data_IF_180844916112
#
_entry.id   IF_180844916112
#
_cell.length_a   1.000
_cell.length_b   1.000
_cell.length_c   1.000
_cell.angle_alpha   90.00
_cell.angle_beta   90.00
_cell.angle_gamma   90.00
#
_symmetry.space_group_name_H-M   'P 1'
#
loop_
_entity.id
_entity.type
_entity.pdbx_description
1 polymer ?
#
# COMPACT_ATOMS: atom_id res chain seq x y z
N UNK A 1 -38.17 28.74 -52.81
CA UNK A 1 -37.45 27.25 -52.87
C UNK A 1 -36.41 27.57 -51.87
N UNK A 2 -36.26 26.98 -50.80
CA UNK A 2 -37.17 25.88 -50.65
C UNK A 2 -37.29 25.69 -49.18
N UNK A 3 -37.98 25.63 -48.24
CA UNK A 3 -38.81 24.32 -47.62
C UNK A 3 -38.26 24.48 -45.78
N UNK A 4 -39.04 25.10 -45.29
CA UNK A 4 -39.35 24.61 -44.18
C UNK A 4 -39.57 22.70 -44.00
N UNK A 5 -38.56 22.26 -43.14
CA UNK A 5 -39.55 20.61 -42.53
C UNK A 5 -38.94 20.81 -40.64
N UNK A 6 -40.08 20.76 -40.32
CA UNK A 6 -39.91 20.40 -38.74
C UNK A 6 -40.25 19.12 -38.52
N UNK A 7 -40.44 18.47 -37.01
CA UNK A 7 -40.37 17.45 -36.46
C UNK A 7 -39.25 16.38 -36.06
N UNK A 8 -38.54 16.29 -34.85
CA UNK A 8 -38.96 15.22 -34.15
C UNK A 8 -38.11 15.26 -32.88
N UNK A 9 -38.68 16.20 -31.84
CA UNK A 9 -38.53 15.86 -30.46
C UNK A 9 -39.54 15.22 -29.83
N UNK A 10 -39.19 13.95 -29.33
CA UNK A 10 -40.28 13.32 -28.74
C UNK A 10 -39.87 11.38 -29.06
N UNK A 11 -39.63 10.81 -28.09
CA UNK A 11 -39.48 9.55 -28.20
C UNK A 11 -37.77 8.91 -27.87
N UNK A 12 -37.83 9.06 -26.79
CA UNK A 12 -36.73 7.83 -25.51
C UNK A 12 -37.29 8.38 -23.99
N UNK A 13 -38.68 8.41 -23.32
CA UNK A 13 -38.68 8.08 -22.46
C UNK A 13 -39.63 7.35 -21.77
N UNK A 14 -39.04 5.62 -21.95
CA UNK A 14 -39.64 4.61 -21.55
C UNK A 14 -38.31 3.66 -21.55
N UNK A 15 -38.16 3.34 -20.20
CA UNK A 15 -37.76 1.67 -19.98
C UNK A 15 -35.99 2.12 -19.56
N UNK A 16 -36.31 2.02 -18.03
CA UNK A 16 -35.11 1.57 -16.86
C UNK A 16 -35.56 1.82 -15.64
N UNK A 17 -37.16 1.66 -15.23
CA UNK A 17 -37.35 1.14 -13.84
C UNK A 17 -36.80 -0.48 -13.12
N UNK A 18 -35.56 -0.53 -13.46
CA UNK A 18 -35.22 -1.75 -12.96
C UNK A 18 -34.13 -1.56 -12.09
N UNK A 19 -34.56 -1.93 -10.43
CA UNK A 19 -33.68 -2.21 -9.32
C UNK A 19 -32.47 -1.55 -8.73
N UNK A 20 -33.51 0.00 -8.25
CA UNK A 20 -32.77 1.27 -7.70
C UNK A 20 -32.80 0.45 -5.99
N UNK A 21 -33.87 -0.61 -5.72
CA UNK A 21 -34.08 -1.01 -4.57
C UNK A 21 -32.31 -2.27 -3.91
N UNK A 22 -31.99 -2.98 -5.03
CA UNK A 22 -30.80 -3.71 -4.70
C UNK A 22 -29.30 -2.93 -4.59
N UNK A 23 -29.10 -1.83 -5.10
CA UNK A 23 -28.03 -1.39 -4.85
C UNK A 23 -27.65 -0.38 -3.42
N UNK A 24 -29.10 -0.28 -3.20
CA UNK A 24 -29.27 0.27 -1.45
C UNK A 24 -28.95 -0.52 -0.44
N UNK A 25 -29.46 -1.01 -0.61
CA UNK A 25 -28.75 -2.47 0.56
C UNK A 25 -27.56 -2.93 0.76
N UNK A 26 -26.66 -3.14 -0.74
CA UNK A 26 -25.57 -3.12 -0.22
C UNK A 26 -24.34 -2.03 0.43
N UNK A 27 -24.86 -0.92 0.29
CA UNK A 27 -24.35 0.19 0.72
C UNK A 27 -24.19 0.70 2.16
N UNK A 28 -25.67 0.05 2.73
CA UNK A 28 -26.21 0.09 4.21
C UNK A 28 -25.49 -0.78 5.15
N UNK A 29 -24.74 -2.11 4.20
CA UNK A 29 -23.79 -2.98 5.01
C UNK A 29 -22.20 -2.70 5.23
N UNK A 30 -21.56 -1.58 3.81
CA UNK A 30 -20.49 -1.02 3.92
C UNK A 30 -20.78 -0.32 5.26
N UNK A 31 -20.98 -0.46 7.03
CA UNK A 31 -20.26 -0.35 8.08
C UNK A 31 -18.98 -0.31 7.70
N UNK A 32 -17.99 0.70 7.23
CA UNK A 32 -16.79 1.11 7.03
C UNK A 32 -15.14 -0.19 7.69
N UNK A 33 -15.29 -1.24 6.89
CA UNK A 33 -14.16 -1.74 7.51
C UNK A 33 -13.47 -1.40 7.88
N UNK A 34 -13.21 -1.12 8.93
CA UNK A 34 -11.27 -1.06 9.51
C UNK A 34 -10.85 -1.94 10.05
N UNK A 35 -9.33 -2.28 9.91
CA UNK A 35 -8.60 -3.54 10.20
C UNK A 35 -7.60 -2.23 11.54
N UNK A 36 -8.09 -3.23 12.38
CA UNK A 36 -7.30 -2.91 13.63
C UNK A 36 -5.80 -3.00 13.73
N UNK A 37 -4.62 -2.18 14.11
CA UNK A 37 -3.54 -2.33 13.89
C UNK A 37 -3.06 -3.34 14.31
N UNK A 38 -2.93 -3.96 15.66
CA UNK A 38 -3.24 -4.99 16.45
C UNK A 38 -3.45 -6.41 15.54
N UNK A 39 -4.66 -6.61 14.82
CA UNK A 39 -4.78 -7.24 13.75
C UNK A 39 -4.30 -7.26 12.72
N UNK A 40 -3.51 -6.30 12.34
CA UNK A 40 -2.63 -6.75 11.01
C UNK A 40 -1.22 -6.74 11.75
N UNK A 41 -0.20 -6.54 12.82
CA UNK A 41 1.01 -6.60 13.33
C UNK A 41 0.78 -8.10 13.76
N UNK A 42 -0.02 -8.69 14.26
CA UNK A 42 -0.22 -9.99 14.84
C UNK A 42 -0.71 -10.95 13.15
N UNK A 43 -1.11 -10.22 11.99
CA UNK A 43 -0.97 -11.28 10.91
C UNK A 43 0.27 -11.28 9.89
N UNK A 44 1.01 -10.28 9.99
CA UNK A 44 2.45 -9.87 9.86
C UNK A 44 3.27 -10.83 10.33
N UNK A 45 3.09 -10.83 11.95
CA UNK A 45 3.84 -11.71 13.01
C UNK A 45 3.71 -13.20 12.54
N UNK A 46 2.53 -13.72 11.88
CA UNK A 46 1.90 -14.77 11.85
C UNK A 46 2.40 -15.50 10.71
N UNK A 47 2.79 -14.32 9.53
CA UNK A 47 2.93 -14.72 8.39
C UNK A 47 4.38 -14.99 8.35
N UNK A 48 5.24 -14.25 8.98
CA UNK A 48 7.22 -14.07 9.38
C UNK A 48 7.44 -16.02 9.89
N UNK A 49 6.19 -16.24 10.79
CA UNK A 49 6.43 -17.45 11.47
C UNK A 49 6.48 -18.43 10.32
N UNK A 50 5.33 -18.64 9.68
CA UNK A 50 5.04 -19.42 8.61
C UNK A 50 5.79 -19.87 7.62
N UNK A 51 6.54 -18.05 7.11
CA UNK A 51 7.21 -18.76 5.99
C UNK A 51 8.76 -19.28 6.58
N UNK A 52 8.81 -18.68 7.70
CA UNK A 52 10.08 -19.51 8.39
C UNK A 52 10.40 -21.04 8.06
N UNK A 53 9.22 -21.50 8.61
CA UNK A 53 9.10 -22.64 9.00
C UNK A 53 8.57 -23.59 7.62
N UNK A 54 8.19 -23.26 6.78
CA UNK A 54 8.72 -23.78 5.30
C UNK A 54 9.84 -24.78 4.53
N UNK A 55 11.06 -24.49 5.42
CA UNK A 55 12.46 -25.00 4.96
C UNK A 55 12.10 -26.36 5.13
N UNK A 56 11.52 -27.59 5.93
CA UNK A 56 11.17 -28.47 6.37
C UNK A 56 10.83 -29.73 5.70
N UNK A 57 10.90 -29.65 4.42
CA UNK A 57 10.45 -31.33 3.91
C UNK A 57 9.31 -31.50 3.66
N UNK A 58 8.22 -31.62 3.85
CA UNK A 58 7.36 -32.42 4.68
C UNK A 58 5.71 -31.09 3.36
N UNK A 59 4.99 -31.38 2.31
CA UNK A 59 4.03 -30.84 2.03
C UNK A 59 2.98 -30.33 3.16
N UNK A 60 2.15 -29.56 3.47
CA UNK A 60 1.33 -29.13 4.12
C UNK A 60 -0.05 -29.37 3.50
N UNK A 61 -0.93 -29.65 3.76
CA UNK A 61 -2.42 -29.57 3.03
C UNK A 61 -2.40 -27.74 3.50
N UNK A 62 -2.58 -27.11 2.15
CA UNK A 62 -2.54 -25.87 2.39
C UNK A 62 -3.96 -25.07 2.81
N UNK A 63 -3.88 -25.08 4.28
CA UNK A 63 -5.20 -24.39 4.94
C UNK A 63 -5.92 -23.45 4.47
N UNK A 64 -7.22 -23.36 4.57
CA UNK A 64 -7.85 -22.29 4.30
C UNK A 64 -7.73 -20.90 5.21
N UNK A 65 -6.75 -21.19 6.35
CA UNK A 65 -6.18 -20.12 7.21
C UNK A 65 -5.28 -19.37 6.49
N UNK A 66 -4.49 -19.97 5.66
CA UNK A 66 -3.91 -18.85 4.54
C UNK A 66 -4.55 -18.06 3.72
N UNK A 67 -5.09 -18.69 3.23
CA UNK A 67 -6.27 -17.81 2.18
C UNK A 67 -7.02 -16.66 3.01
N UNK A 68 -7.62 -16.56 4.19
CA UNK A 68 -8.11 -15.84 4.93
C UNK A 68 -6.70 -14.60 5.47
N UNK A 69 -5.85 -15.49 5.70
CA UNK A 69 -4.67 -14.11 6.17
C UNK A 69 -4.40 -13.05 4.88
N UNK A 70 -4.01 -13.65 3.57
CA UNK A 70 -3.58 -13.11 2.04
C UNK A 70 -5.13 -11.81 2.40
N UNK A 71 -6.54 -12.18 2.75
CA UNK A 71 -7.46 -11.36 2.13
C UNK A 71 -7.53 -9.56 2.74
N UNK A 72 -6.93 -9.99 4.11
CA UNK A 72 -6.87 -8.68 4.86
C UNK A 72 -6.05 -8.06 4.85
N UNK A 73 -4.66 -8.65 4.07
CA UNK A 73 -3.18 -7.74 4.15
C UNK A 73 -3.93 -6.86 2.62
N UNK A 74 -4.25 -7.81 1.72
CA UNK A 74 -4.48 -6.93 0.22
C UNK A 74 -5.70 -6.20 0.48
N UNK A 75 -7.13 -6.44 0.50
CA UNK A 75 -7.93 -5.47 1.00
C UNK A 75 -7.48 -4.28 1.30
N UNK A 76 -7.74 -3.00 0.62
CA UNK A 76 -7.40 -1.91 0.57
C UNK A 76 -8.05 -0.75 2.13
N UNK A 77 -8.29 -1.50 3.40
CA UNK A 77 -9.12 -1.51 3.82
C UNK A 77 -8.14 -0.16 5.08
N UNK A 78 -8.82 0.72 5.66
CA UNK A 78 -8.53 1.92 6.44
C UNK A 78 -7.75 1.36 7.86
N UNK A 79 -6.70 1.78 8.58
CA UNK A 79 -6.05 0.96 9.63
C UNK A 79 -6.59 1.79 10.45
N UNK A 80 -7.65 1.40 11.60
CA UNK A 80 -7.26 1.44 12.90
C UNK A 80 -6.59 1.96 13.98
N UNK A 81 -6.18 2.66 14.29
CA UNK A 81 -4.24 2.89 14.66
C UNK A 81 -4.79 3.24 16.59
N UNK A 82 -6.05 2.82 16.57
CA UNK A 82 -6.60 3.29 18.28
C UNK A 82 -6.14 4.39 19.10
N UNK A 83 -5.35 4.10 20.21
CA UNK A 83 -4.91 5.72 20.38
C UNK A 83 -3.76 5.63 20.12
N UNK A 84 -2.79 5.00 19.48
CA UNK A 84 -1.44 5.27 19.29
C UNK A 84 -0.98 6.40 17.93
N UNK A 85 0.14 7.42 17.94
CA UNK A 85 0.31 8.37 17.33
C UNK A 85 0.68 7.71 15.91
N UNK A 86 0.19 8.37 14.74
CA UNK A 86 0.55 7.99 13.50
C UNK A 86 2.03 8.30 13.56
N UNK A 87 2.69 8.24 13.75
CA UNK A 87 4.39 8.55 13.71
C UNK A 87 4.68 7.09 14.16
N UNK A 88 4.36 6.97 15.44
CA UNK A 88 4.57 5.29 16.30
C UNK A 88 3.56 3.84 15.43
N UNK A 89 2.80 4.11 15.18
CA UNK A 89 1.95 3.02 14.50
C UNK A 89 2.48 2.59 13.03
N UNK A 90 3.29 3.97 12.37
CA UNK A 90 4.29 3.89 11.03
C UNK A 90 5.83 3.10 11.33
N UNK A 91 6.39 3.30 12.74
CA UNK A 91 7.41 2.63 12.82
C UNK A 91 7.37 1.03 13.27
N UNK A 92 6.40 0.80 14.21
CA UNK A 92 6.25 -0.15 14.26
C UNK A 92 5.46 -1.20 13.24
N UNK A 93 4.83 -0.68 12.62
CA UNK A 93 4.06 -1.52 11.14
C UNK A 93 5.25 -1.64 10.16
N UNK A 94 5.82 -0.80 10.05
CA UNK A 94 6.86 -0.40 9.19
C UNK A 94 8.59 -1.31 9.87
N UNK A 95 8.28 -1.87 11.27
CA UNK A 95 9.31 -2.82 11.51
C UNK A 95 8.50 -4.19 11.28
N UNK A 96 7.35 -4.66 11.46
CA UNK A 96 7.05 -6.04 11.61
C UNK A 96 6.66 -6.41 10.09
N UNK A 97 6.28 -5.04 9.00
CA UNK A 97 6.32 -5.77 7.46
C UNK A 97 7.66 -5.80 7.73
N UNK A 98 9.47 -5.09 7.66
CA UNK A 98 10.31 -5.66 7.25
C UNK A 98 10.28 -6.86 7.50
N UNK A 99 10.42 -7.21 8.42
CA UNK A 99 10.53 -8.62 8.96
C UNK A 99 9.69 -9.62 8.12
N UNK A 100 8.33 -9.50 7.84
CA UNK A 100 8.03 -10.03 7.40
C UNK A 100 8.43 -10.07 5.95
N UNK A 101 8.66 -9.16 5.09
CA UNK A 101 9.46 -9.31 3.66
C UNK A 101 10.29 -10.01 3.82
N UNK A 102 11.51 -10.09 4.96
CA UNK A 102 12.64 -10.39 5.10
C UNK A 102 11.93 -12.11 4.94
N UNK A 103 11.68 -12.82 5.30
CA UNK A 103 10.84 -14.15 5.71
C UNK A 103 9.85 -15.02 4.38
N UNK A 104 9.35 -13.70 3.43
CA UNK A 104 8.43 -14.33 2.54
C UNK A 104 9.49 -14.59 1.29
N UNK A 105 8.14 -15.11 0.43
CA UNK A 105 8.91 -15.57 -0.88
C UNK A 105 9.35 -14.51 -1.42
N UNK A 106 9.92 -14.53 -2.02
CA UNK A 106 10.03 -12.93 -3.11
C UNK A 106 9.14 -12.53 -3.95
N UNK A 107 7.84 -13.29 -4.43
CA UNK A 107 6.74 -12.95 -5.05
C UNK A 107 6.00 -12.40 -4.66
N UNK A 108 5.42 -12.99 -3.26
CA UNK A 108 4.42 -12.53 -1.92
C UNK A 108 5.25 -11.25 -1.73
N UNK A 109 6.31 -11.24 -1.08
CA UNK A 109 7.02 -10.06 -0.42
C UNK A 109 6.52 -8.71 -1.47
N UNK A 110 6.81 -9.46 -3.24
CA UNK A 110 7.17 -8.26 -3.70
C UNK A 110 5.32 -7.35 -4.09
N UNK A 111 4.36 -8.33 -3.86
CA UNK A 111 2.83 -8.48 -4.12
C UNK A 111 2.38 -7.64 -2.96
N UNK A 112 3.00 -8.28 -1.73
CA UNK A 112 2.11 -7.11 -0.63
C UNK A 112 3.01 -5.88 -0.61
N UNK A 113 3.96 -5.80 -0.94
CA UNK A 113 4.83 -3.94 -0.92
C UNK A 113 4.09 -3.42 -1.96
N UNK A 114 4.09 -3.94 -2.81
CA UNK A 114 3.65 -2.86 -3.48
C UNK A 114 2.58 -2.83 -3.71
N UNK A 115 1.13 -3.97 -3.51
CA UNK A 115 -0.05 -3.41 -3.09
C UNK A 115 -0.28 -2.36 -1.28
N UNK A 116 0.70 -2.52 -0.70
CA UNK A 116 0.71 -1.07 0.21
C UNK A 116 1.54 -0.07 -0.40
N UNK A 117 2.57 -0.39 -1.41
CA UNK A 117 2.92 0.90 -1.61
C UNK A 117 1.49 1.86 -2.79
N UNK A 118 0.79 1.44 -3.38
CA UNK A 118 -0.54 1.62 -3.73
C UNK A 118 -2.09 2.02 -3.04
N UNK A 119 -2.00 1.32 -1.93
CA UNK A 119 -2.85 1.77 -0.74
C UNK A 119 -3.59 3.18 -0.84
N UNK A 120 -4.50 3.68 -0.58
CA UNK A 120 -4.95 4.70 -0.33
C UNK A 120 -4.80 5.11 1.03
N UNK A 121 -4.89 4.39 1.89
CA UNK A 121 -4.15 4.55 3.37
C UNK A 121 -2.65 5.15 3.27
N UNK A 122 -2.68 6.76 3.99
CA UNK A 122 -1.32 6.88 4.06
C UNK A 122 -0.46 6.18 5.28
N UNK A 123 -0.70 5.22 6.24
CA UNK A 123 -0.18 4.39 7.21
C UNK A 123 0.52 3.54 6.28
N UNK A 124 -0.16 2.67 5.65
CA UNK A 124 0.52 1.64 4.88
C UNK A 124 1.53 2.24 3.83
N UNK A 125 1.64 2.81 2.99
CA UNK A 125 2.60 4.17 1.97
C UNK A 125 3.57 4.37 2.92
N UNK A 126 3.04 4.85 4.18
CA UNK A 126 4.78 5.11 5.36
C UNK A 126 5.23 3.91 5.53
N UNK A 127 4.35 2.81 6.43
CA UNK A 127 4.91 1.30 6.60
C UNK A 127 5.90 1.13 5.43
N UNK A 128 5.42 1.07 4.36
CA UNK A 128 6.44 0.62 2.89
C UNK A 128 7.71 1.24 3.13
N UNK A 129 7.78 2.81 2.92
CA UNK A 129 8.50 3.35 2.96
C UNK A 129 9.51 3.52 4.00
N UNK A 130 9.26 3.46 5.28
CA UNK A 130 10.20 3.20 6.58
C UNK A 130 10.45 1.59 6.53
N UNK A 131 9.84 0.40 5.91
CA UNK A 131 10.42 -0.69 5.92
C UNK A 131 11.59 -0.75 5.40
N UNK A 132 11.55 -0.23 3.74
CA UNK A 132 12.64 -0.23 3.07
C UNK A 132 14.11 0.59 4.01
N UNK A 133 14.03 1.05 4.84
CA UNK A 133 15.10 1.50 5.69
C UNK A 133 16.12 0.22 5.84
N UNK A 134 15.02 -0.91 6.07
CA UNK A 134 15.98 -2.16 6.82
C UNK A 134 16.63 -2.78 5.86
N UNK A 135 17.49 -3.42 6.11
CA UNK A 135 18.35 -4.43 5.02
C UNK A 135 18.08 -5.69 4.74
N UNK A 136 17.06 -5.71 3.73
CA UNK A 136 16.67 -7.19 3.02
C UNK A 136 16.17 -6.63 1.58
N UNK A 137 16.53 -8.16 0.89
CA UNK A 137 16.20 -7.95 -0.93
C UNK A 137 15.24 -8.22 -1.03
N UNK A 138 14.86 -7.17 -1.56
CA UNK A 138 13.69 -6.41 -1.99
C UNK A 138 13.50 -6.10 -3.91
N UNK A 139 13.73 -6.61 -5.23
CA UNK A 139 13.81 -6.84 -6.03
C UNK A 139 13.39 -5.42 -7.15
N UNK A 140 12.43 -5.17 -6.23
CA UNK A 140 11.13 -3.82 -7.16
C UNK A 140 11.13 -2.81 -5.83
N UNK A 141 12.69 -2.79 -5.33
CA UNK A 141 12.53 -1.52 -4.33
C UNK A 141 12.54 -0.27 -5.23
N UNK A 142 13.66 -0.42 -6.18
CA UNK A 142 13.73 1.15 -6.66
C UNK A 142 12.41 1.35 -7.59
N UNK A 143 11.43 0.63 -8.06
CA UNK A 143 10.05 1.04 -8.35
C UNK A 143 8.93 1.71 -7.43
N UNK A 144 9.67 0.63 -6.47
CA UNK A 144 8.14 1.46 -5.32
C UNK A 144 8.94 2.76 -4.34
N UNK A 145 10.37 3.32 -4.35
CA UNK A 145 10.74 4.14 -4.32
C UNK A 145 10.61 5.25 -4.68
N UNK A 146 10.49 5.12 -6.42
CA UNK A 146 10.57 5.81 -7.68
C UNK A 146 8.85 6.23 -7.07
N UNK A 147 7.87 5.23 -7.18
CA UNK A 147 6.52 5.76 -7.02
C UNK A 147 6.50 7.10 -5.54
N UNK A 148 6.86 5.94 -4.20
CA UNK A 148 6.63 6.58 -2.90
C UNK A 148 7.28 7.89 -2.84
N UNK A 149 8.56 8.22 -3.76
CA UNK A 149 8.59 9.89 -3.48
C UNK A 149 8.39 10.89 -4.04
N UNK A 150 7.35 10.66 -5.04
CA UNK A 150 6.29 11.65 -5.09
C UNK A 150 4.63 11.58 -5.07
N UNK A 151 4.57 10.77 -3.18
CA UNK A 151 3.43 10.93 -2.05
C UNK A 151 3.45 12.06 -1.45
N UNK A 152 1.85 12.60 -2.23
CA UNK A 152 1.28 13.59 -1.44
C UNK A 152 1.89 14.10 -0.24
N UNK A 153 2.19 13.10 0.65
CA UNK A 153 2.71 13.12 1.82
C UNK A 153 3.88 13.57 2.53
N UNK A 154 4.22 14.56 2.73
CA UNK A 154 5.66 14.68 3.12
C UNK A 154 6.46 13.77 3.46
N UNK A 155 6.05 13.22 4.83
CA UNK A 155 6.54 12.29 5.65
C UNK A 155 6.97 11.20 5.23
N UNK A 156 5.98 10.34 4.12
CA UNK A 156 6.00 9.67 2.99
C UNK A 156 7.30 9.91 2.49
N UNK A 157 7.86 10.97 1.42
CA UNK A 157 8.63 11.72 0.86
C UNK A 157 9.81 11.55 1.39
N UNK A 158 10.05 11.84 3.09
CA UNK A 158 10.98 12.13 4.03
C UNK A 158 11.52 10.20 4.32
N UNK A 159 10.45 9.28 4.75
CA UNK A 159 10.97 8.12 4.75
C UNK A 159 11.60 7.50 3.42
N UNK A 160 11.33 7.96 2.23
CA UNK A 160 12.02 7.57 0.60
C UNK A 160 12.93 7.95 0.70
N UNK A 161 13.31 9.49 1.19
CA UNK A 161 14.57 10.06 1.21
C UNK A 161 15.45 8.98 2.00
N UNK A 162 15.31 8.66 3.19
CA UNK A 162 16.56 7.85 4.25
C UNK A 162 16.32 6.35 2.92
N UNK A 163 15.29 5.91 2.86
CA UNK A 163 14.91 4.44 2.27
C UNK A 163 16.02 4.30 1.24
N UNK A 164 16.00 5.44 0.28
CA UNK A 164 16.37 5.31 -0.80
C UNK A 164 18.02 5.56 -1.20
N UNK A 165 18.27 6.32 0.32
CA UNK A 165 20.40 6.73 0.77
C UNK A 165 20.78 4.96 1.26
N UNK A 166 20.01 4.81 2.21
CA UNK A 166 20.19 3.07 2.63
C UNK A 166 20.20 2.03 1.31
N UNK A 167 19.26 2.43 0.23
CA UNK A 167 19.32 1.51 -0.77
C UNK A 167 20.17 1.87 -1.76
N UNK A 168 20.85 2.66 -2.08
CA UNK A 168 21.84 2.94 -3.11
C UNK A 168 23.01 2.22 -3.33
N UNK A 169 23.23 1.57 -2.23
CA UNK A 169 23.84 0.33 -2.25
C UNK A 169 23.55 -1.06 -3.20
N UNK A 170 22.48 -1.22 -3.64
CA UNK A 170 21.97 -2.15 -3.71
C UNK A 170 21.40 -1.75 -5.48
N UNK A 171 21.65 -0.68 -5.94
CA UNK A 171 21.30 -0.06 -6.95
C UNK A 171 20.12 0.73 -7.12
N UNK A 172 19.76 1.26 -6.45
CA UNK A 172 18.63 2.07 -6.15
C UNK A 172 19.01 3.69 -7.08
N UNK A 173 17.86 3.59 -8.19
CA UNK A 173 18.24 5.12 -8.89
C UNK A 173 18.71 6.29 -8.36
N UNK A 174 20.04 7.13 -8.16
CA UNK A 174 20.18 8.35 -7.82
C UNK A 174 18.90 9.47 -8.04
N UNK A 175 18.59 9.41 -9.49
CA UNK A 175 17.63 10.06 -9.51
C UNK A 175 16.54 10.77 -8.52
N UNK A 176 16.06 9.33 -7.86
CA UNK A 176 15.31 9.65 -6.92
C UNK A 176 15.56 10.37 -5.66
N UNK A 177 17.03 10.46 -5.09
CA UNK A 177 17.78 11.49 -4.73
C UNK A 177 17.92 12.41 -5.09
N UNK A 178 18.10 13.04 -6.03
CA UNK A 178 18.10 14.47 -6.49
C UNK A 178 16.84 15.00 -6.60
N UNK A 179 15.69 14.22 -6.86
CA UNK A 179 14.54 14.92 -6.65
C UNK A 179 13.75 15.56 -5.61
N UNK A 180 14.32 14.27 -4.77
CA UNK A 180 14.36 14.19 -3.26
C UNK A 180 14.77 15.73 -3.17
N UNK A 181 15.56 16.12 -2.98
CA UNK A 181 17.00 17.08 -2.93
C UNK A 181 16.21 18.51 -3.05
N UNK A 182 15.50 18.40 -4.46
CA UNK A 182 14.54 19.54 -4.69
C UNK A 182 13.35 19.57 -4.37
N UNK A 183 12.85 18.86 -3.08
CA UNK A 183 11.48 18.70 -2.69
C UNK A 183 10.81 20.18 -2.58
N UNK A 184 9.47 20.57 -2.32
CA UNK A 184 8.80 21.70 -2.05
C UNK A 184 9.35 21.57 -0.48
N UNK A 185 9.35 20.47 0.47
CA UNK A 185 9.08 20.61 1.65
C UNK A 185 10.45 20.87 2.24
N UNK A 186 10.88 21.56 3.17
CA UNK A 186 12.54 21.73 3.36
C UNK A 186 12.39 20.64 4.23
N UNK A 187 12.09 19.89 5.42
CA UNK A 187 12.42 18.66 5.95
C UNK A 187 13.12 17.47 4.76
N UNK A 188 12.10 17.60 3.74
CA UNK A 188 12.44 16.23 3.02
C UNK A 188 13.68 16.74 2.15
N UNK A 189 14.34 17.77 1.69
CA UNK A 189 15.44 18.52 1.24
C UNK A 189 16.25 18.30 1.99
N UNK A 190 16.47 18.61 3.48
CA UNK A 190 16.98 18.66 4.29
C UNK A 190 17.51 16.96 4.69
N UNK A 191 16.82 15.95 4.63
CA UNK A 191 17.24 14.35 4.79
C UNK A 191 17.84 13.94 3.36
N UNK A 192 17.21 14.60 1.86
CA UNK A 192 17.53 14.12 1.02
C UNK A 192 19.51 14.89 0.86
N UNK A 193 19.50 15.79 1.27
CA UNK A 193 20.91 16.42 0.80
C UNK A 193 21.45 15.70 2.27
N UNK A 194 21.11 15.36 3.23
CA UNK A 194 22.27 14.87 4.39
C UNK A 194 22.04 13.25 3.99
N UNK A 195 21.88 13.05 3.20
CA UNK A 195 21.32 11.94 2.97
C UNK A 195 23.20 11.67 1.71
N UNK A 196 22.92 12.81 0.89
CA UNK A 196 23.91 12.34 0.23
C UNK A 196 25.34 12.94 0.51
#
# INVERSE_FOLDING_TARGET
MGLDITRSRECSARRACLDATGVRAHLAGQAMRVISLRRLLSKLTVLALSASSATAGAAPPISEVAAELDRDLDEDLPIDREHIDVEDAAVVLARSLAQALSEMRQLDAIHLATSWALSTDPLRRAAVARSLEWQFQLLPDGIILDHLSRDPDPQIRAACARAAWIRRAFGVDPAILNRLAEDPDPEVRAIAVRAW
#
